data_IF_530735506392
#
_entry.id   IF_530735506392
#
_cell.length_a   1.000
_cell.length_b   1.000
_cell.length_c   1.000
_cell.angle_alpha   90.00
_cell.angle_beta   90.00
_cell.angle_gamma   90.00
#
_symmetry.space_group_name_H-M   'P 1'
#
loop_
_entity.id
_entity.type
_entity.pdbx_description
1 polymer ?
#
# COMPACT_ATOMS: atom_id res chain seq x y z
N UNK A 1 10.41 -35.62 48.10
CA UNK A 1 11.06 -35.18 47.29
C UNK A 1 10.29 -35.64 46.09
N UNK A 2 10.26 -34.91 45.03
CA UNK A 2 10.19 -34.70 43.48
C UNK A 2 10.41 -33.77 42.82
N UNK A 3 10.92 -34.48 41.66
CA UNK A 3 12.04 -33.67 40.98
C UNK A 3 11.09 -32.69 39.87
N UNK A 4 11.43 -31.43 40.01
CA UNK A 4 10.57 -30.08 38.87
C UNK A 4 10.76 -30.47 37.76
N UNK A 5 9.83 -30.39 36.46
CA UNK A 5 10.01 -30.64 35.27
C UNK A 5 11.24 -29.35 35.06
N UNK A 6 11.60 -29.10 34.32
CA UNK A 6 12.03 -28.10 33.41
C UNK A 6 11.41 -27.68 32.52
N UNK A 7 10.59 -26.08 32.54
CA UNK A 7 9.66 -25.81 31.99
C UNK A 7 10.35 -24.60 30.55
N UNK A 8 10.62 -25.23 29.68
CA UNK A 8 11.15 -25.22 28.11
C UNK A 8 9.94 -23.67 27.51
N UNK A 9 10.82 -23.09 27.85
CA UNK A 9 10.34 -21.13 27.11
C UNK A 9 10.47 -21.58 25.85
N UNK A 10 9.21 -21.46 24.79
CA UNK A 10 9.27 -21.60 23.12
C UNK A 10 10.06 -19.86 23.09
N UNK A 11 10.86 -20.16 22.75
CA UNK A 11 11.77 -19.32 22.24
C UNK A 11 11.22 -18.98 20.60
N UNK A 12 10.31 -18.33 19.60
CA UNK A 12 10.32 -17.55 19.26
C UNK A 12 8.81 -17.66 18.90
N UNK A 13 8.82 -16.09 19.48
CA UNK A 13 7.89 -14.89 18.35
C UNK A 13 8.35 -14.99 17.21
N UNK A 14 8.03 -14.94 15.75
CA UNK A 14 8.53 -14.51 14.70
C UNK A 14 8.38 -12.80 14.57
N UNK A 15 8.52 -12.45 15.21
CA UNK A 15 8.26 -10.53 14.93
C UNK A 15 7.84 -10.78 13.65
N UNK A 16 6.91 -10.17 12.80
CA UNK A 16 6.37 -10.08 11.30
C UNK A 16 7.42 -9.46 11.14
N UNK A 17 8.21 -9.31 9.92
CA UNK A 17 9.42 -8.74 9.57
C UNK A 17 8.85 -7.54 8.66
N UNK A 18 9.47 -6.33 9.16
CA UNK A 18 9.40 -4.83 8.40
C UNK A 18 8.74 -5.03 7.22
N UNK A 19 7.96 -4.36 7.00
CA UNK A 19 7.98 -3.77 5.98
C UNK A 19 8.99 -3.23 4.54
N UNK A 20 10.18 -3.81 4.08
CA UNK A 20 10.97 -3.38 3.26
C UNK A 20 10.73 -2.24 2.39
N UNK A 21 9.59 -1.75 2.12
CA UNK A 21 9.34 -0.98 0.97
C UNK A 21 9.48 0.43 0.39
N UNK A 22 10.04 1.22 1.73
CA UNK A 22 10.04 2.76 1.47
C UNK A 22 11.85 3.16 1.95
N UNK A 23 12.47 2.60 1.40
CA UNK A 23 14.08 3.58 1.98
C UNK A 23 14.76 3.65 0.26
N UNK A 24 14.49 4.79 -0.61
CA UNK A 24 15.42 5.33 -1.56
C UNK A 24 15.24 4.89 -2.88
N UNK A 25 14.85 6.15 -4.00
CA UNK A 25 15.13 7.42 -3.67
C UNK A 25 14.13 8.00 -5.04
N UNK A 26 13.55 9.22 -5.12
CA UNK A 26 12.89 10.31 -5.60
C UNK A 26 13.94 11.42 -6.69
N UNK A 27 13.79 10.81 -7.73
CA UNK A 27 14.32 11.57 -8.66
C UNK A 27 13.60 11.66 -9.83
N UNK A 28 12.12 12.11 -10.42
CA UNK A 28 11.89 12.59 -11.86
C UNK A 28 10.08 13.12 -11.91
N UNK A 29 10.07 14.23 -12.19
CA UNK A 29 8.99 14.58 -12.32
C UNK A 29 8.99 15.64 -13.30
N UNK A 30 9.28 15.79 -14.63
CA UNK A 30 8.49 16.95 -15.51
C UNK A 30 7.75 16.12 -16.93
N UNK A 31 7.01 16.99 -17.12
CA UNK A 31 6.43 17.11 -18.82
C UNK A 31 5.30 15.76 -19.28
N UNK A 32 4.29 16.36 -19.18
CA UNK A 32 3.43 15.36 -19.97
C UNK A 32 1.56 16.04 -20.57
N UNK A 33 0.80 16.85 -21.53
CA UNK A 33 -0.49 17.26 -21.64
C UNK A 33 -1.48 16.42 -21.58
N UNK A 34 -2.48 16.62 -21.37
CA UNK A 34 -3.58 15.58 -21.09
C UNK A 34 -4.45 15.27 -21.94
N UNK A 35 -4.01 13.89 -22.96
CA UNK A 35 -5.55 13.44 -23.60
C UNK A 35 -7.13 13.49 -22.39
N UNK A 36 -7.41 13.80 -22.76
CA UNK A 36 -9.32 13.74 -22.73
C UNK A 36 -9.69 12.41 -22.54
N UNK A 37 -9.49 11.96 -21.31
CA UNK A 37 -10.23 10.51 -21.49
C UNK A 37 -10.67 10.39 -20.04
N UNK A 38 -12.09 9.48 -20.14
CA UNK A 38 -12.81 8.98 -18.80
C UNK A 38 -12.12 8.42 -17.73
N UNK A 39 -12.29 8.78 -16.46
CA UNK A 39 -11.41 7.97 -15.57
C UNK A 39 -11.56 6.68 -15.40
N UNK A 40 -10.35 5.60 -15.62
CA UNK A 40 -10.47 3.85 -16.14
C UNK A 40 -11.13 3.41 -14.04
N UNK A 41 -11.81 2.35 -15.10
CA UNK A 41 -12.64 1.50 -14.10
C UNK A 41 -11.29 0.92 -12.99
N UNK A 42 -11.80 0.49 -11.80
CA UNK A 42 -11.40 0.41 -10.42
C UNK A 42 -11.60 -1.04 -10.34
N UNK A 43 -11.15 -2.23 -10.40
CA UNK A 43 -11.51 -3.72 -9.94
C UNK A 43 -10.76 -4.68 -9.31
N UNK A 44 -10.73 -5.36 -8.69
CA UNK A 44 -10.05 -6.92 -8.37
C UNK A 44 -8.94 -6.97 -9.59
N UNK A 45 -7.68 -7.04 -9.03
CA UNK A 45 -6.76 -8.02 -9.81
C UNK A 45 -6.86 -9.32 -9.94
N UNK A 46 -6.22 -9.81 -11.06
CA UNK A 46 -6.45 -10.81 -11.12
C UNK A 46 -5.11 -11.78 -11.74
N UNK A 47 -4.61 -12.92 -11.98
CA UNK A 47 -3.26 -13.15 -12.87
C UNK A 47 -2.91 -12.68 -13.94
N UNK A 48 -4.16 -12.28 -14.93
CA UNK A 48 -3.61 -11.36 -16.38
C UNK A 48 -2.94 -10.02 -15.88
N UNK A 49 -3.56 -9.62 -14.37
CA UNK A 49 -2.92 -8.66 -14.21
C UNK A 49 -1.47 -8.14 -13.46
N UNK A 50 -0.70 -9.46 -13.84
CA UNK A 50 0.44 -9.68 -13.03
C UNK A 50 1.49 -8.41 -14.31
N UNK A 51 1.68 -8.50 -15.74
CA UNK A 51 2.21 -7.65 -16.20
C UNK A 51 2.28 -6.03 -15.96
N UNK A 52 1.12 -5.40 -15.70
CA UNK A 52 0.55 -4.45 -15.53
C UNK A 52 0.95 -3.84 -14.46
N UNK A 53 0.89 -4.81 -12.80
CA UNK A 53 1.54 -4.73 -11.81
C UNK A 53 2.71 -4.15 -11.19
N UNK A 54 3.31 -4.95 -12.49
CA UNK A 54 5.04 -5.27 -12.46
C UNK A 54 5.30 -3.96 -13.34
N UNK A 55 4.98 -3.63 -14.38
CA UNK A 55 5.04 -2.15 -14.95
C UNK A 55 4.91 -1.05 -13.81
N UNK A 56 3.74 -0.84 -13.04
CA UNK A 56 3.37 -0.05 -12.07
C UNK A 56 4.39 -0.32 -11.17
N UNK A 57 4.87 -1.34 -10.05
CA UNK A 57 5.87 -1.90 -9.32
C UNK A 57 7.14 -0.46 -9.30
N UNK A 58 8.17 -1.08 -10.43
CA UNK A 58 9.09 -0.82 -11.54
C UNK A 58 8.75 0.78 -11.66
N UNK A 59 8.00 1.31 -12.45
CA UNK A 59 7.26 2.42 -12.42
C UNK A 59 7.11 3.93 -11.40
N UNK A 60 6.72 3.27 -10.49
CA UNK A 60 6.69 4.53 -9.37
C UNK A 60 7.30 4.57 -8.56
N UNK A 61 9.08 4.31 -8.29
CA UNK A 61 9.75 5.24 -7.97
C UNK A 61 10.18 5.13 -6.70
N UNK A 62 9.21 3.99 -6.23
CA UNK A 62 9.54 3.77 -4.57
C UNK A 62 10.13 2.66 -4.11
N UNK A 63 10.71 1.82 -5.07
CA UNK A 63 11.60 0.65 -4.88
C UNK A 63 12.91 0.59 -5.62
N UNK A 64 13.93 0.26 -5.29
CA UNK A 64 15.33 -0.05 -5.53
C UNK A 64 14.84 -1.48 -6.71
N UNK A 65 15.51 -1.25 -7.80
CA UNK A 65 15.30 -2.15 -8.95
C UNK A 65 15.30 -3.75 -8.35
N UNK A 66 15.92 -4.45 -6.82
CA UNK A 66 16.07 -5.47 -6.50
C UNK A 66 14.59 -5.46 -5.68
N UNK A 67 14.29 -4.54 -5.21
CA UNK A 67 12.84 -4.49 -4.13
C UNK A 67 11.73 -4.59 -5.12
N UNK A 68 11.63 -3.75 -5.96
CA UNK A 68 10.93 -4.33 -7.41
C UNK A 68 10.98 -5.54 -8.05
N UNK A 69 11.44 -5.98 -7.83
CA UNK A 69 11.84 -7.41 -9.09
C UNK A 69 11.49 -8.39 -7.96
N UNK A 70 11.84 -8.55 -6.70
CA UNK A 70 11.44 -9.22 -5.75
C UNK A 70 10.10 -9.09 -5.19
N UNK A 71 9.40 -7.90 -5.30
CA UNK A 71 7.77 -7.89 -5.00
C UNK A 71 7.23 -7.85 -6.15
N UNK A 72 7.37 -7.89 -7.98
CA UNK A 72 7.07 -8.67 -8.74
C UNK A 72 6.91 -9.98 -8.68
N UNK A 73 8.09 -10.98 -7.91
CA UNK A 73 8.45 -12.12 -8.16
C UNK A 73 7.02 -12.72 -7.01
N UNK A 74 6.55 -12.09 -6.04
CA UNK A 74 5.57 -12.17 -5.31
C UNK A 74 4.15 -12.50 -5.81
N UNK A 75 4.24 -11.78 -6.90
CA UNK A 75 2.49 -11.04 -6.94
C UNK A 75 1.81 -12.82 -7.79
N UNK A 76 2.52 -14.02 -8.37
CA UNK A 76 1.98 -14.95 -9.19
C UNK A 76 1.26 -15.44 -7.00
N UNK A 77 2.28 -15.53 -6.27
CA UNK A 77 1.42 -15.95 -5.22
C UNK A 77 0.63 -14.91 -4.35
N UNK A 78 0.76 -13.97 -4.42
CA UNK A 78 -0.02 -12.89 -3.99
C UNK A 78 -1.47 -12.86 -4.45
N UNK A 79 -1.34 -12.95 -5.76
CA UNK A 79 -2.87 -13.15 -6.30
C UNK A 79 -3.92 -14.35 -6.23
N UNK A 80 -2.75 -15.91 -6.20
CA UNK A 80 -3.75 -16.80 -6.47
C UNK A 80 -4.28 -16.99 -4.91
N UNK A 81 -5.31 -17.19 -4.41
CA UNK A 81 -6.36 -17.12 -3.79
C UNK A 81 -5.64 -17.04 -2.58
N UNK A 82 -5.75 -16.01 -1.66
CA UNK A 82 -4.51 -15.18 -0.66
C UNK A 82 -5.51 -15.63 0.54
N UNK A 83 -4.65 -16.26 1.41
CA UNK A 83 -5.27 -17.03 2.63
C UNK A 83 -5.28 -16.08 3.82
N UNK A 84 -4.47 -14.80 3.35
CA UNK A 84 -4.58 -13.36 4.57
C UNK A 84 -5.22 -12.73 4.24
N UNK A 85 -6.06 -12.58 3.20
CA UNK A 85 -7.57 -11.36 3.24
C UNK A 85 -6.67 -10.58 2.38
N UNK A 86 -5.12 -10.34 1.94
CA UNK A 86 -4.97 -9.20 1.18
C UNK A 86 -5.52 -9.01 -0.03
N UNK A 87 -5.77 -7.97 -0.34
CA UNK A 87 -6.71 -7.68 -1.98
C UNK A 87 -5.54 -6.34 -2.43
N UNK A 88 -5.73 -6.95 -4.11
CA UNK A 88 -5.45 -5.88 -4.67
C UNK A 88 -6.46 -5.63 -5.80
N UNK A 89 -6.55 -4.17 -6.07
CA UNK A 89 -7.34 -3.27 -7.08
C UNK A 89 -6.23 -2.97 -8.21
N UNK A 90 -6.76 -3.03 -9.64
CA UNK A 90 -5.90 -2.57 -10.51
C UNK A 90 -7.02 -1.16 -11.45
N UNK A 91 -6.33 -0.92 -11.84
CA UNK A 91 -7.20 0.06 -13.08
C UNK A 91 -7.30 -0.46 -14.60
N UNK A 92 -8.29 -0.52 -15.31
CA UNK A 92 -8.75 -1.57 -16.64
C UNK A 92 -7.71 -1.11 -17.62
N UNK A 93 -7.00 0.04 -17.65
CA UNK A 93 -6.27 0.71 -18.24
C UNK A 93 -4.64 0.40 -17.84
N UNK A 94 -4.53 -0.49 -16.28
CA UNK A 94 -3.26 -0.51 -16.40
C UNK A 94 -2.65 0.39 -15.77
N UNK A 95 -2.89 1.31 -15.01
CA UNK A 95 -2.13 3.08 -15.13
C UNK A 95 -1.91 2.98 -13.56
N UNK A 96 -2.81 2.62 -12.50
CA UNK A 96 -2.57 2.46 -11.35
C UNK A 96 -3.30 1.13 -10.38
N UNK A 97 -2.43 0.87 -9.13
CA UNK A 97 -2.98 -0.53 -8.44
C UNK A 97 -2.81 0.17 -7.30
N UNK A 98 -3.71 -0.83 -6.27
CA UNK A 98 -3.80 -0.69 -5.37
C UNK A 98 -3.31 -2.26 -4.37
N UNK A 99 -2.71 -1.96 -2.76
CA UNK A 99 -2.98 -3.35 -2.76
C UNK A 99 -3.00 -3.19 -0.53
N UNK A 100 -3.73 -3.60 -0.25
CA UNK A 100 -4.51 -3.52 0.89
C UNK A 100 -4.82 -4.99 1.92
N UNK A 101 -4.94 -4.93 3.10
CA UNK A 101 -5.05 -5.81 3.67
C UNK A 101 -5.83 -5.59 5.53
N UNK A 102 -6.18 -6.96 5.73
CA UNK A 102 -7.17 -6.71 7.06
C UNK A 102 -5.78 -6.50 8.28
N UNK A 103 -6.35 -5.64 9.25
CA UNK A 103 -5.26 -5.88 10.59
C UNK A 103 -5.70 -6.85 12.05
N UNK A 104 -4.89 -6.87 12.61
CA UNK A 104 -5.28 -8.18 13.54
C UNK A 104 -6.43 -7.39 14.60
N UNK A 105 -6.65 -6.05 14.13
CA UNK A 105 -8.22 -5.62 15.26
C UNK A 105 -9.51 -5.22 14.09
N UNK A 106 -10.37 -5.93 15.00
CA UNK A 106 -11.43 -6.28 14.22
C UNK A 106 -11.86 -4.95 12.99
N UNK A 107 -12.62 -5.00 12.02
CA UNK A 107 -12.74 -4.18 11.10
C UNK A 107 -11.88 -3.13 11.04
N UNK A 108 -10.45 -3.18 11.23
CA UNK A 108 -9.52 -2.81 10.72
C UNK A 108 -8.73 -2.85 9.39
N UNK A 109 -8.46 -2.28 8.82
CA UNK A 109 -7.66 -2.30 7.09
C UNK A 109 -6.84 -1.50 6.96
N UNK A 110 -5.80 -1.88 6.47
CA UNK A 110 -4.42 -1.08 6.05
C UNK A 110 -3.90 -0.82 4.70
N UNK A 111 -4.31 -0.05 3.79
CA UNK A 111 -3.48 0.39 2.82
C UNK A 111 -2.39 0.44 2.71
N UNK A 112 -1.74 -0.64 1.63
CA UNK A 112 0.10 -0.59 2.28
C UNK A 112 0.74 -0.46 0.85
N UNK A 113 0.11 0.04 -0.61
CA UNK A 113 0.37 0.34 -1.29
C UNK A 113 -0.50 0.84 -2.15
N UNK A 114 0.02 2.16 -2.90
CA UNK A 114 -0.76 3.05 -3.71
C UNK A 114 0.00 3.28 -5.12
N UNK A 115 0.24 2.81 -6.14
CA UNK A 115 0.55 3.31 -7.35
C UNK A 115 -0.18 3.69 -8.06
N UNK A 116 0.53 4.69 -9.05
CA UNK A 116 0.07 5.43 -10.18
C UNK A 116 1.07 5.82 -11.16
N UNK A 117 1.28 5.10 -12.29
CA UNK A 117 2.22 5.64 -13.31
C UNK A 117 2.44 7.07 -13.36
N UNK A 118 3.60 7.52 -14.03
CA UNK A 118 3.93 9.07 -13.42
C UNK A 118 2.96 9.53 -15.12
N UNK A 119 2.94 8.41 -16.29
CA UNK A 119 2.35 9.56 -17.40
C UNK A 119 0.19 9.38 -17.25
N UNK A 120 -0.23 8.85 -16.15
CA UNK A 120 -1.47 8.86 -15.49
C UNK A 120 -1.43 9.54 -14.00
N UNK A 121 -0.36 10.31 -13.47
CA UNK A 121 -0.59 11.01 -12.35
C UNK A 121 -1.47 12.59 -12.30
N UNK A 122 -2.12 12.74 -11.65
CA UNK A 122 -2.97 14.17 -11.96
C UNK A 122 -3.99 14.34 -12.33
N UNK A 123 -4.68 12.91 -12.87
CA UNK A 123 -5.89 12.87 -13.70
C UNK A 123 -7.12 11.99 -12.67
N UNK A 124 -6.76 11.76 -11.29
CA UNK A 124 -7.27 11.36 -10.15
C UNK A 124 -7.76 9.98 -10.38
N UNK A 125 -6.61 9.39 -11.02
CA UNK A 125 -6.05 7.73 -10.79
C UNK A 125 -5.85 7.32 -9.13
N UNK A 126 -5.14 8.29 -8.65
CA UNK A 126 -5.13 7.55 -7.25
C UNK A 126 -6.05 8.26 -6.15
N UNK A 127 -6.81 8.96 -6.41
CA UNK A 127 -8.48 9.53 -5.56
C UNK A 127 -9.05 8.11 -5.75
N UNK A 128 -9.62 7.56 -7.07
CA UNK A 128 -10.24 6.65 -7.72
C UNK A 128 -10.05 5.41 -6.98
N UNK A 129 -8.68 4.95 -6.60
CA UNK A 129 -8.16 4.11 -6.20
C UNK A 129 -8.61 3.95 -4.63
N UNK A 130 -7.88 5.02 -3.93
CA UNK A 130 -8.23 4.79 -2.80
C UNK A 130 -9.88 4.85 -2.32
N UNK A 131 -10.85 5.31 -3.08
CA UNK A 131 -12.19 5.87 -3.07
C UNK A 131 -12.72 4.36 -3.23
N UNK A 132 -12.36 3.60 -4.19
CA UNK A 132 -12.41 2.16 -4.57
C UNK A 132 -12.23 1.25 -3.60
N UNK A 133 -11.33 1.62 -2.74
CA UNK A 133 -10.63 0.55 -1.88
C UNK A 133 -11.19 0.72 -0.66
N UNK A 134 -12.02 2.00 -0.48
CA UNK A 134 -12.49 2.58 0.86
C UNK A 134 -14.19 1.55 0.76
N UNK A 135 -14.53 1.38 -0.74
CA UNK A 135 -15.87 1.22 -1.04
C UNK A 135 -15.69 -0.47 -0.63
N UNK A 136 -14.51 -0.87 -0.85
CA UNK A 136 -14.19 -2.44 -0.96
C UNK A 136 -13.92 -2.92 0.28
N UNK A 137 -13.29 -2.36 1.69
CA UNK A 137 -13.33 -2.21 2.41
C UNK A 137 -14.33 -2.23 3.35
N UNK A 138 -15.16 -1.64 2.70
CA UNK A 138 -17.31 -1.53 3.78
C UNK A 138 -17.06 -2.53 3.56
N UNK A 139 -17.29 -3.30 2.46
CA UNK A 139 -17.83 -4.35 1.89
C UNK A 139 -17.57 -5.73 2.51
N UNK A 140 -16.45 -5.62 3.18
CA UNK A 140 -15.64 -6.67 3.82
C UNK A 140 -16.19 -6.42 5.18
N UNK A 141 -16.87 -5.43 5.63
CA UNK A 141 -17.39 -4.67 7.34
C UNK A 141 -15.64 -4.37 7.92
N UNK A 142 -15.44 -3.40 7.08
CA UNK A 142 -14.05 -2.21 7.74
C UNK A 142 -15.01 -1.45 8.29
N UNK A 143 -14.46 -0.51 9.79
CA UNK A 143 -15.23 0.31 10.28
C UNK A 143 -13.61 1.58 9.68
N UNK A 144 -12.48 1.37 9.76
CA UNK A 144 -11.93 2.05 9.61
C UNK A 144 -10.54 1.67 8.89
N UNK A 145 -9.90 2.45 7.83
CA UNK A 145 -9.14 2.12 7.05
C UNK A 145 -7.86 2.90 7.51
N UNK A 146 -6.30 2.25 7.51
CA UNK A 146 -5.32 3.36 7.96
C UNK A 146 -4.63 3.10 6.56
N UNK A 147 -3.40 4.19 6.31
CA UNK A 147 -2.28 3.96 5.80
C UNK A 147 -1.27 4.82 6.13
N UNK A 148 -0.06 4.41 6.06
CA UNK A 148 0.92 4.59 6.79
C UNK A 148 2.07 5.29 5.07
N UNK A 149 2.78 6.22 5.61
CA UNK A 149 3.83 6.79 4.14
C UNK A 149 4.75 7.50 5.38
N UNK A 150 5.81 8.06 4.47
CA UNK A 150 7.20 8.78 5.12
C UNK A 150 6.52 10.03 4.70
N UNK A 151 7.72 10.84 6.14
CA UNK A 151 7.70 11.84 5.82
C UNK A 151 8.06 12.85 5.07
N UNK A 152 9.33 12.36 3.82
CA UNK A 152 10.07 12.91 3.01
C UNK A 152 9.26 13.63 1.88
N UNK A 153 9.82 15.07 1.36
CA UNK A 153 9.02 15.85 0.73
C UNK A 153 8.33 15.21 -0.76
N UNK A 154 9.07 14.29 -1.52
CA UNK A 154 8.25 13.42 -2.19
C UNK A 154 6.95 12.53 -2.06
N UNK A 155 6.72 12.02 -0.94
CA UNK A 155 5.57 11.78 -0.51
C UNK A 155 5.05 12.99 0.04
N UNK A 156 5.10 14.05 0.21
CA UNK A 156 3.78 15.04 -0.14
C UNK A 156 2.94 15.09 -0.60
N UNK A 157 2.65 14.83 -2.17
CA UNK A 157 1.19 14.69 -2.89
C UNK A 157 0.40 13.60 -2.56
N UNK A 158 1.03 12.45 -1.85
CA UNK A 158 0.31 10.95 -1.33
C UNK A 158 -0.49 11.93 -0.15
N UNK A 159 0.33 12.32 0.58
CA UNK A 159 0.06 12.95 2.14
C UNK A 159 -1.46 13.82 1.73
N UNK A 160 -1.01 14.98 1.11
CA UNK A 160 -1.97 16.03 0.47
C UNK A 160 -3.41 15.28 0.12
N UNK A 161 -3.51 14.12 -1.27
CA UNK A 161 -4.52 13.03 -1.45
C UNK A 161 -4.99 12.65 -0.33
N UNK A 162 -4.44 12.22 0.65
CA UNK A 162 -5.15 11.72 1.69
C UNK A 162 -5.86 12.80 2.76
N UNK A 163 -5.01 13.91 2.70
CA UNK A 163 -5.67 14.98 3.74
C UNK A 163 -6.95 15.52 2.95
N UNK A 164 -7.15 15.68 1.47
CA UNK A 164 -8.07 15.92 0.75
C UNK A 164 -9.38 15.02 0.61
N UNK A 165 -8.62 13.81 0.92
CA UNK A 165 -9.90 12.62 1.08
C UNK A 165 -10.62 12.60 2.82
N UNK A 166 -10.17 13.39 3.47
CA UNK A 166 -10.61 13.81 4.63
C UNK A 166 -10.49 12.11 6.18
N UNK A 167 -8.76 11.72 5.68
CA UNK A 167 -7.83 11.00 6.51
C UNK A 167 -7.08 12.04 7.16
N UNK A 168 -7.48 11.89 8.66
CA UNK A 168 -6.75 12.48 9.38
C UNK A 168 -5.74 11.68 9.78
N UNK A 169 -3.98 12.65 10.12
CA UNK A 169 -3.19 11.89 10.58
C UNK A 169 -3.16 11.84 11.97
N UNK A 170 -2.83 10.88 12.33
CA UNK A 170 -3.20 10.45 13.72
C UNK A 170 -1.67 9.88 14.75
N UNK A 171 -0.89 9.65 14.08
CA UNK A 171 0.68 9.31 14.53
C UNK A 171 1.93 9.90 13.70
N UNK A 172 2.91 10.33 14.42
CA UNK A 172 4.06 10.37 13.81
C UNK A 172 4.95 9.53 14.69
N UNK A 173 5.93 8.89 13.72
CA UNK A 173 6.93 7.61 14.71
C UNK A 173 8.08 8.40 13.89
N UNK A 174 9.19 8.91 14.61
CA UNK A 174 10.14 9.92 14.20
C UNK A 174 11.77 8.96 14.04
N UNK A 175 12.32 9.05 12.49
CA UNK A 175 13.22 8.45 12.12
C UNK A 175 12.70 6.77 11.82
N UNK A 176 11.62 6.16 11.28
CA UNK A 176 11.19 4.98 11.54
C UNK A 176 11.43 4.01 9.86
N UNK A 177 11.65 4.92 8.85
CA UNK A 177 12.08 4.30 8.31
C UNK A 177 13.63 4.52 7.58
N UNK A 178 13.95 6.12 7.90
CA UNK A 178 15.86 5.93 8.17
C UNK A 178 15.43 7.44 8.95
N UNK A 179 17.13 7.83 9.29
CA UNK A 179 17.34 9.07 9.82
C UNK A 179 17.15 10.05 8.90
N UNK A 180 15.91 11.10 9.39
CA UNK A 180 15.14 12.02 8.50
C UNK A 180 13.62 11.66 8.19
N UNK A 181 13.52 10.19 8.26
CA UNK A 181 12.03 9.73 7.35
C UNK A 181 11.30 9.23 8.54
N UNK A 182 10.19 10.04 8.84
CA UNK A 182 9.56 9.65 9.96
C UNK A 182 8.49 8.74 9.18
N UNK A 183 7.72 7.89 9.76
CA UNK A 183 6.08 7.24 9.46
C UNK A 183 5.22 8.04 9.86
N UNK A 184 4.21 8.69 9.14
CA UNK A 184 3.29 9.26 9.22
C UNK A 184 1.96 8.23 9.39
N UNK A 185 1.43 8.21 10.18
CA UNK A 185 0.04 7.18 9.98
C UNK A 185 -1.33 8.40 9.85
N UNK A 186 -2.30 7.70 8.52
CA UNK A 186 -3.44 8.26 8.52
C UNK A 186 -4.34 7.49 8.83
N UNK A 187 -5.95 7.89 9.29
CA UNK A 187 -7.03 6.94 9.48
C UNK A 187 -7.80 7.70 9.16
N UNK A 188 -8.63 7.11 8.34
CA UNK A 188 -10.21 7.28 8.11
C UNK A 188 -10.84 6.24 8.71
N UNK A 189 -11.73 6.78 9.47
CA UNK A 189 -13.22 6.06 9.75
C UNK A 189 -14.51 6.20 8.68
N UNK A 190 -14.42 4.83 8.46
CA UNK A 190 -15.55 4.07 7.58
C UNK A 190 -17.25 3.83 7.96
N UNK A 191 -17.71 4.67 7.38
CA UNK A 191 -19.35 4.47 7.47
C UNK A 191 -20.37 3.80 6.48
#
# INVERSE_FOLDING_TARGET
MRPGAPTTRPSNASSPPCNPIEVRIADQLAGGAPPTSSSPIVRPAGAEDIPALAAIIRGVGLFSAEEADDFVASLPAALAESQDGRQWLVTSDGSGAALFQPEPAPGVWNMLFLGVLPASRRRGVGRDLVIAVERRTIELGARMLLIDTSSLPAMAPARALYAFLGYEQVAEIPDYWAVGDSKWTFRRVLS
#
